data_IF_231123651921
#
_entry.id   IF_231123651921
#
_cell.length_a   1.000
_cell.length_b   1.000
_cell.length_c   1.000
_cell.angle_alpha   90.00
_cell.angle_beta   90.00
_cell.angle_gamma   90.00
#
_symmetry.space_group_name_H-M   'P 1'
#
loop_
_entity.id
_entity.type
_entity.pdbx_description
1 polymer ?
#
# COMPACT_ATOMS: atom_id res chain seq x y z
N UNK A 1 10.49 -12.31 -3.73
CA UNK A 1 8.79 -12.06 -3.47
C UNK A 1 9.34 -11.04 -2.08
N UNK A 2 7.74 -10.38 -2.27
CA UNK A 2 7.85 -8.80 -1.58
C UNK A 2 6.43 -9.24 -0.80
N UNK A 3 6.25 -8.60 0.59
CA UNK A 3 5.04 -8.63 1.48
C UNK A 3 4.55 -7.42 1.86
N UNK A 4 3.47 -7.51 2.06
CA UNK A 4 2.81 -6.50 2.23
C UNK A 4 1.72 -6.38 2.95
N UNK A 5 1.49 -5.56 4.11
CA UNK A 5 0.43 -5.74 5.23
C UNK A 5 -0.69 -4.13 4.92
N UNK A 6 -1.98 -3.99 5.15
CA UNK A 6 -2.43 -3.10 4.94
C UNK A 6 -3.62 -2.85 5.54
N UNK A 7 -3.51 -1.32 6.06
CA UNK A 7 -4.80 -0.40 6.68
C UNK A 7 -3.89 0.55 6.95
N UNK A 8 -4.60 1.62 6.79
CA UNK A 8 -4.93 2.82 7.51
C UNK A 8 -3.95 4.11 6.39
N UNK A 9 -3.80 3.83 5.33
CA UNK A 9 -2.65 5.10 4.81
C UNK A 9 -4.12 5.87 3.54
N UNK A 10 -2.82 6.91 2.52
CA UNK A 10 -3.75 7.23 2.11
C UNK A 10 -3.98 6.51 0.54
N UNK A 11 -2.79 5.66 0.42
CA UNK A 11 -2.65 5.00 -0.88
C UNK A 11 -3.73 3.69 -0.84
N UNK A 12 -4.20 3.36 -1.75
CA UNK A 12 -5.43 2.28 -2.08
C UNK A 12 -4.19 1.51 -2.70
N UNK A 13 -4.57 -0.22 -2.60
CA UNK A 13 -4.18 -0.88 -3.59
C UNK A 13 -5.53 -1.69 -4.19
N UNK A 14 -4.92 -1.45 -5.56
CA UNK A 14 -5.79 -2.09 -6.60
C UNK A 14 -6.18 -3.26 -6.48
N UNK A 15 -7.13 -4.35 -6.38
CA UNK A 15 -7.45 -5.84 -6.41
C UNK A 15 -6.22 -6.42 -6.48
N UNK A 16 -6.38 -7.80 -5.72
CA UNK A 16 -5.47 -8.75 -5.74
C UNK A 16 -5.22 -9.84 -6.55
N UNK A 17 -4.86 -10.23 -7.05
CA UNK A 17 -5.34 -11.78 -7.92
C UNK A 17 -5.51 -12.78 -6.80
N UNK A 18 -6.32 -13.65 -7.69
CA UNK A 18 -6.68 -14.99 -6.57
C UNK A 18 -5.14 -15.95 -6.04
N UNK A 19 -4.17 -15.05 -5.94
CA UNK A 19 -3.07 -15.52 -5.33
C UNK A 19 -2.35 -14.36 -4.42
N UNK A 20 -3.25 -13.65 -3.94
CA UNK A 20 -2.91 -12.54 -2.96
C UNK A 20 -2.15 -11.61 -3.61
N UNK A 21 -1.28 -11.50 -4.70
CA UNK A 21 -0.75 -10.27 -5.46
C UNK A 21 -0.87 -9.51 -6.10
N UNK A 22 -0.19 -8.43 -5.74
CA UNK A 22 -0.50 -6.66 -5.81
C UNK A 22 -1.00 -6.72 -7.52
N UNK A 23 -1.66 -5.91 -7.79
CA UNK A 23 -1.77 -5.65 -8.93
C UNK A 23 -1.44 -4.29 -9.10
N UNK A 24 -1.75 -3.19 -8.76
CA UNK A 24 -1.15 -1.81 -8.92
C UNK A 24 -1.55 -1.05 -7.27
N UNK A 25 -0.77 -0.29 -7.26
CA UNK A 25 -0.73 0.89 -6.04
C UNK A 25 -0.79 2.40 -6.53
N UNK A 26 -2.05 3.17 -5.80
CA UNK A 26 -1.79 4.58 -6.63
C UNK A 26 -2.35 5.18 -5.53
N UNK A 27 -2.34 6.77 -5.49
CA UNK A 27 -2.50 7.55 -3.91
C UNK A 27 -4.45 7.80 -4.77
N UNK A 28 -4.85 7.50 -5.84
CA UNK A 28 -6.19 7.57 -6.35
C UNK A 28 -7.09 6.59 -5.63
N UNK A 29 -8.31 6.64 -5.16
CA UNK A 29 -9.44 5.79 -4.50
C UNK A 29 -9.13 4.09 -6.17
N UNK A 30 -8.78 3.61 -5.61
CA UNK A 30 -9.09 2.51 -7.02
C UNK A 30 -9.82 1.16 -6.66
N UNK A 31 -10.92 0.31 -7.07
CA UNK A 31 -10.72 0.67 -8.46
C UNK A 31 -12.26 1.73 -8.47
N UNK A 32 -11.73 2.51 -9.75
CA UNK A 32 -13.33 3.65 -9.82
C UNK A 32 -14.60 2.60 -10.31
N UNK A 33 -15.88 2.98 -9.68
CA UNK A 33 -17.03 2.69 -10.03
C UNK A 33 -17.58 3.32 -10.86
N UNK A 34 -17.77 2.64 -11.94
CA UNK A 34 -18.50 3.78 -13.15
C UNK A 34 -19.81 3.71 -12.51
N UNK A 35 -20.46 2.94 -12.73
CA UNK A 35 -22.09 2.91 -12.04
C UNK A 35 -22.69 2.82 -10.95
N UNK A 36 -21.82 4.06 -10.08
CA UNK A 36 -21.89 4.01 -8.79
C UNK A 36 -21.43 4.95 -7.93
N UNK A 37 -22.17 5.63 -7.20
CA UNK A 37 -21.69 7.33 -6.88
C UNK A 37 -20.85 7.06 -5.84
N UNK A 38 -19.88 7.78 -5.65
CA UNK A 38 -18.72 7.78 -4.49
C UNK A 38 -19.26 7.27 -3.10
N UNK A 39 -20.35 7.97 -2.95
CA UNK A 39 -20.88 7.22 -1.28
C UNK A 39 -21.27 5.77 -1.40
N UNK A 40 -21.43 5.25 -2.37
CA UNK A 40 -22.10 4.02 -2.26
C UNK A 40 -20.59 2.41 -2.67
N UNK A 41 -19.69 3.36 -2.63
CA UNK A 41 -18.16 2.45 -3.49
C UNK A 41 -17.97 1.31 -2.37
N UNK A 42 -18.02 1.91 -0.96
CA UNK A 42 -17.40 0.91 -0.14
C UNK A 42 -18.59 -0.33 0.36
N UNK A 43 -19.98 -0.08 -0.04
CA UNK A 43 -20.93 -0.96 0.03
C UNK A 43 -20.72 -1.78 -1.08
N UNK A 44 -20.09 -1.79 -1.95
CA UNK A 44 -20.20 -2.19 -3.90
C UNK A 44 -18.96 -3.11 -3.54
N UNK A 45 -17.83 -2.68 -3.15
CA UNK A 45 -16.22 -3.46 -3.32
C UNK A 45 -15.88 -3.23 -1.85
N UNK A 46 -14.80 -4.43 -1.67
CA UNK A 46 -13.95 -3.82 -1.22
C UNK A 46 -12.71 -3.05 -1.45
N UNK A 47 -12.32 -2.01 -0.50
CA UNK A 47 -11.06 -1.40 -0.77
C UNK A 47 -10.12 -2.04 -0.03
N UNK A 48 -8.81 -1.86 -0.12
CA UNK A 48 -7.60 -1.66 0.99
C UNK A 48 -6.46 -0.53 0.63
N UNK A 49 -6.11 0.02 1.91
CA UNK A 49 -5.43 0.43 2.51
C UNK A 49 -4.08 0.30 2.18
N UNK A 50 -2.99 0.83 2.00
CA UNK A 50 -1.77 0.47 2.41
C UNK A 50 -1.06 0.87 3.53
N UNK A 51 -0.89 0.03 4.59
CA UNK A 51 0.33 0.36 5.48
C UNK A 51 2.15 0.63 5.03
N UNK A 52 2.47 0.35 3.97
CA UNK A 52 4.02 0.57 3.85
C UNK A 52 4.75 0.04 5.42
N UNK A 53 4.41 -1.56 5.10
CA UNK A 53 5.06 -2.60 5.98
C UNK A 53 5.72 -3.65 4.56
N UNK A 54 7.12 -3.55 4.51
CA UNK A 54 7.17 -4.49 3.27
C UNK A 54 8.73 -5.55 3.91
N UNK A 55 8.94 -6.47 3.86
CA UNK A 55 9.53 -8.01 3.54
C UNK A 55 10.14 -8.39 2.67
N UNK A 56 11.28 -8.88 2.47
CA UNK A 56 11.98 -8.86 1.43
C UNK A 56 13.31 -10.14 1.64
N UNK A 57 13.08 -10.60 0.26
CA UNK A 57 14.38 -11.71 0.24
C UNK A 57 15.50 -11.19 0.20
N UNK A 58 16.50 -11.38 0.71
CA UNK A 58 17.97 -10.71 0.70
C UNK A 58 18.29 -10.35 -0.75
N UNK A 59 17.95 -11.08 -1.63
CA UNK A 59 18.92 -10.84 -2.86
C UNK A 59 17.68 -10.02 -3.72
N UNK A 60 16.53 -9.97 -3.50
CA UNK A 60 15.66 -9.19 -3.98
C UNK A 60 15.33 -7.61 -3.85
N UNK A 61 16.13 -7.21 -2.12
CA UNK A 61 16.62 -6.18 -1.85
C UNK A 61 17.48 -5.76 -2.38
N UNK A 62 18.26 -6.72 -2.60
CA UNK A 62 19.71 -6.27 -3.35
C UNK A 62 19.58 -5.74 -5.30
N UNK A 63 18.88 -6.15 -5.68
CA UNK A 63 17.73 -6.45 -6.74
C UNK A 63 17.55 -5.17 -6.99
N UNK A 64 16.21 -4.97 -6.46
CA UNK A 64 15.44 -3.41 -6.21
C UNK A 64 16.04 -2.13 -5.84
N UNK A 65 17.25 -2.31 -5.38
CA UNK A 65 17.73 -0.83 -4.97
C UNK A 65 18.92 -0.67 -6.03
N UNK A 66 19.04 -1.44 -6.93
CA UNK A 66 19.77 -0.66 -7.98
C UNK A 66 18.66 -0.76 -9.19
N UNK A 67 17.52 -0.88 -9.55
CA UNK A 67 16.80 -0.25 -10.00
C UNK A 67 16.66 1.21 -10.39
N UNK A 68 16.53 1.82 -11.40
CA UNK A 68 16.79 3.00 -11.93
C UNK A 68 15.24 3.11 -11.47
N UNK A 69 14.09 4.78 -11.63
CA UNK A 69 13.10 5.13 -11.41
C UNK A 69 12.56 4.99 -11.72
N UNK A 70 11.12 4.42 -12.19
CA UNK A 70 10.27 4.04 -13.34
C UNK A 70 9.37 4.98 -13.76
N UNK A 71 9.05 5.19 -14.73
CA UNK A 71 7.75 6.00 -14.39
C UNK A 71 6.25 6.26 -13.74
N UNK A 72 5.98 5.02 -13.92
CA UNK A 72 4.55 4.96 -12.83
C UNK A 72 5.28 5.69 -11.65
N UNK A 73 5.97 5.14 -11.16
CA UNK A 73 6.81 5.76 -9.49
C UNK A 73 6.83 7.07 -9.39
N UNK A 74 7.53 7.37 -10.56
CA UNK A 74 7.30 9.04 -11.02
C UNK A 74 6.15 10.04 -10.77
N UNK A 75 5.14 8.78 -11.66
CA UNK A 75 3.70 9.84 -11.83
C UNK A 75 3.16 9.46 -10.42
N UNK A 76 3.17 8.61 -9.33
CA UNK A 76 2.20 8.58 -8.39
C UNK A 76 3.16 8.98 -7.07
N UNK A 77 4.97 9.13 -7.03
CA UNK A 77 5.73 9.11 -6.34
C UNK A 77 5.41 7.89 -5.49
N UNK A 78 5.28 6.84 -5.50
CA UNK A 78 5.28 5.30 -5.24
C UNK A 78 6.56 4.51 -5.40
N UNK A 79 7.32 4.47 -4.97
CA UNK A 79 8.19 3.66 -4.77
C UNK A 79 8.30 2.06 -5.38
N UNK A 80 7.50 1.55 -4.30
CA UNK A 80 7.25 -0.13 -4.74
C UNK A 80 6.28 -0.22 -6.42
N UNK A 81 5.94 0.89 -7.09
CA UNK A 81 5.48 0.67 -8.52
C UNK A 81 6.60 0.66 -9.87
N UNK A 82 8.00 1.18 -9.06
CA UNK A 82 9.16 0.44 -10.05
C UNK A 82 9.68 -1.01 -9.78
N UNK A 83 9.16 -2.11 -9.07
CA UNK A 83 9.49 -2.83 -8.98
C UNK A 83 8.32 -3.79 -9.76
N UNK A 84 6.92 -3.37 -9.60
CA UNK A 84 5.61 -3.82 -10.11
C UNK A 84 6.39 -3.93 -11.75
N UNK A 85 6.85 -2.28 -12.05
CA UNK A 85 6.88 -2.44 -13.82
C UNK A 85 8.27 -3.18 -14.52
N UNK A 86 9.06 -3.67 -13.37
CA UNK A 86 10.35 -4.13 -13.63
C UNK A 86 10.15 -6.17 -13.24
N UNK A 87 8.16 -6.26 -12.81
CA UNK A 87 8.16 -7.53 -13.24
C UNK A 87 8.32 -8.04 -11.89
N UNK A 88 8.61 -7.31 -10.37
CA UNK A 88 8.56 -8.29 -9.48
C UNK A 88 7.22 -8.23 -8.69
N UNK A 89 7.36 -9.29 -8.11
CA UNK A 89 5.81 -9.95 -7.61
C UNK A 89 5.78 -9.13 -6.13
N UNK A 90 4.72 -8.75 -5.89
CA UNK A 90 4.23 -8.25 -4.30
C UNK A 90 3.33 -9.04 -3.54
N UNK A 91 3.39 -9.79 -2.87
CA UNK A 91 2.84 -10.70 -1.95
C UNK A 91 1.72 -9.53 -1.36
N UNK A 92 0.06 -9.14 -1.29
CA UNK A 92 0.15 -8.85 0.40
C UNK A 92 -1.06 -9.52 0.96
N UNK A 93 -0.74 -9.49 1.92
CA UNK A 93 -1.46 -9.47 3.48
C UNK A 93 -2.15 -8.74 3.86
N UNK A 94 -3.36 -9.04 4.64
CA UNK A 94 -4.04 -8.46 4.82
C UNK A 94 -4.54 -8.53 6.69
N UNK A 95 -4.66 -6.98 7.11
CA UNK A 95 -4.68 -7.19 8.67
C UNK A 95 -5.51 -6.07 9.18
N UNK A 96 -6.28 -6.14 10.63
CA UNK A 96 -7.20 -5.12 10.57
C UNK A 96 -6.70 -4.48 12.10
N UNK A 97 -5.66 -4.63 12.35
CA UNK A 97 -5.11 -3.68 13.27
C UNK A 97 -4.43 -1.90 12.43
N UNK A 98 -5.08 -1.05 12.98
CA UNK A 98 -4.70 0.14 12.59
C UNK A 98 -3.29 0.19 12.85
N UNK A 99 -2.70 1.12 12.56
CA UNK A 99 -1.53 2.09 12.98
C UNK A 99 -1.38 3.55 12.73
N UNK A 100 -0.69 3.90 13.39
CA UNK A 100 -0.32 5.40 13.61
C UNK A 100 0.98 5.58 12.42
N UNK A 101 1.02 6.50 11.42
CA UNK A 101 1.91 6.91 10.84
C UNK A 101 2.12 8.32 11.49
N UNK A 102 3.58 8.73 11.21
CA UNK A 102 4.06 9.51 11.94
C UNK A 102 5.14 10.00 11.11
N UNK A 103 4.81 11.23 10.69
CA UNK A 103 5.46 12.20 9.71
C UNK A 103 5.60 14.06 10.71
N UNK A 104 4.35 13.95 11.64
CA UNK A 104 4.69 15.64 11.60
C UNK A 104 4.83 15.54 13.75
N UNK A 105 4.79 16.79 14.38
CA UNK A 105 4.97 16.44 16.15
C UNK A 105 3.64 16.10 16.26
N UNK A 106 2.70 17.02 15.54
CA UNK A 106 0.93 16.20 16.21
C UNK A 106 1.10 14.58 15.60
N UNK A 107 1.46 13.80 15.12
CA UNK A 107 1.34 12.45 14.57
C UNK A 107 1.96 11.84 15.74
N UNK A 108 3.23 12.11 16.08
CA UNK A 108 3.96 11.49 17.53
C UNK A 108 3.10 11.88 18.42
N UNK A 109 2.58 12.90 19.04
CA UNK A 109 1.70 13.17 20.40
C UNK A 109 0.36 12.00 20.04
N UNK A 110 -0.33 11.85 18.80
CA UNK A 110 -1.19 10.81 18.54
C UNK A 110 -0.56 9.56 18.85
N UNK A 111 0.74 8.91 18.29
CA UNK A 111 1.17 7.63 18.50
C UNK A 111 1.48 7.39 20.03
N UNK A 112 1.93 8.42 20.98
CA UNK A 112 1.95 8.76 22.40
C UNK A 112 0.94 8.25 23.03
N UNK A 113 -0.01 8.90 22.88
CA UNK A 113 -1.71 8.76 23.70
C UNK A 113 -1.93 7.12 23.30
N UNK A 114 -1.58 6.74 22.14
CA UNK A 114 -2.60 5.60 21.47
C UNK A 114 -1.65 4.65 22.06
N UNK A 115 -0.61 4.38 22.44
CA UNK A 115 0.33 3.91 23.29
C UNK A 115 0.48 3.58 24.75
N UNK A 116 0.09 5.20 25.49
CA UNK A 116 -0.42 4.93 26.60
C UNK A 116 -1.92 3.77 26.96
N UNK A 117 -3.16 4.24 25.90
CA UNK A 117 -3.63 3.13 25.66
C UNK A 117 -3.52 1.72 26.19
N UNK A 118 -2.78 1.23 25.52
CA UNK A 118 -2.59 0.01 25.40
C UNK A 118 -1.42 -0.44 26.58
#
# INVERSE_FOLDING_TARGET
>A
EIRLSLVGSEMCIRDRNKNMNALYFSRSIIPYQRNAEKQDWLKNHTYYKHIGLYAYRAEVLKEITSLPQSSLELAESLEQLRWLENGYTIKAGITEVETIGIDTPQDLEKAEEFLKIC
#
